data_IF_147842152137
#
_entry.id   IF_147842152137
#
_cell.length_a   1.000
_cell.length_b   1.000
_cell.length_c   1.000
_cell.angle_alpha   90.00
_cell.angle_beta   90.00
_cell.angle_gamma   90.00
#
_symmetry.space_group_name_H-M   'P 1'
#
loop_
_entity.id
_entity.type
_entity.pdbx_description
1 polymer ?
#
# COMPACT_ATOMS: atom_id res chain seq x y z
N UNK A 1 11.06 -5.90 -10.05
CA UNK A 1 10.37 -6.48 -8.65
C UNK A 1 11.19 -5.39 -7.81
N UNK A 2 10.90 -4.42 -6.98
CA UNK A 2 11.99 -3.65 -6.33
C UNK A 2 11.79 -3.32 -4.80
N UNK A 3 12.48 -4.06 -4.13
CA UNK A 3 12.18 -4.48 -2.60
C UNK A 3 12.65 -3.06 -1.58
N UNK A 4 12.17 -3.01 -0.31
CA UNK A 4 12.00 -1.84 0.53
C UNK A 4 11.75 -1.76 1.61
N UNK A 5 12.76 -1.41 2.76
CA UNK A 5 12.65 -1.94 3.92
C UNK A 5 12.28 -0.63 4.52
N UNK A 6 10.69 -0.37 5.19
CA UNK A 6 9.55 1.06 5.61
C UNK A 6 9.48 0.80 7.19
N UNK A 7 9.76 1.55 7.86
CA UNK A 7 8.93 1.83 9.13
C UNK A 7 7.83 2.55 9.30
N UNK A 8 7.07 2.55 10.35
CA UNK A 8 5.44 3.20 10.56
C UNK A 8 6.16 4.80 10.31
N UNK A 9 5.27 5.26 9.41
CA UNK A 9 4.89 6.55 9.13
C UNK A 9 5.94 6.78 7.49
N UNK A 10 6.65 5.76 7.41
CA UNK A 10 7.51 5.93 5.95
C UNK A 10 6.69 5.64 4.51
N UNK A 11 6.81 6.32 3.56
CA UNK A 11 6.18 6.25 2.13
C UNK A 11 6.72 6.00 1.26
N UNK A 12 6.47 4.81 0.25
CA UNK A 12 6.26 4.46 -1.08
C UNK A 12 5.62 5.55 -2.10
N UNK A 13 6.33 6.26 -2.52
CA UNK A 13 5.90 6.79 -3.61
C UNK A 13 6.27 6.17 -5.19
N UNK A 14 5.01 6.36 -5.65
CA UNK A 14 5.19 5.70 -7.55
C UNK A 14 4.69 6.86 -8.40
N UNK A 15 5.50 7.11 -9.23
CA UNK A 15 5.01 8.47 -10.28
C UNK A 15 4.68 9.98 -9.58
N UNK A 16 5.19 9.64 -8.33
CA UNK A 16 4.56 11.27 -7.65
C UNK A 16 2.83 11.56 -7.90
N UNK A 17 2.39 10.22 -7.80
CA UNK A 17 0.96 10.11 -7.98
C UNK A 17 0.24 9.00 -7.00
N UNK A 18 0.64 7.84 -6.56
CA UNK A 18 0.08 6.73 -5.99
C UNK A 18 1.17 7.20 -4.57
N UNK A 19 0.44 7.25 -3.31
CA UNK A 19 1.60 6.71 -2.18
C UNK A 19 0.80 5.73 -1.36
N UNK A 20 1.98 4.83 -0.94
CA UNK A 20 1.73 4.05 -0.02
C UNK A 20 2.64 4.07 1.40
N UNK A 21 1.87 4.22 2.34
CA UNK A 21 2.28 4.17 3.86
C UNK A 21 2.25 3.42 4.63
N UNK A 22 3.06 3.30 5.64
CA UNK A 22 2.92 2.18 6.71
C UNK A 22 2.09 2.88 7.82
N UNK A 23 0.87 2.52 8.55
CA UNK A 23 0.87 2.81 9.22
C UNK A 23 0.75 2.37 10.74
N UNK A 24 0.61 1.06 10.49
CA UNK A 24 0.86 0.45 12.12
C UNK A 24 1.45 -0.98 11.66
N UNK A 25 2.00 -1.95 12.83
CA UNK A 25 2.14 -3.20 12.27
C UNK A 25 1.14 -3.89 13.96
N UNK A 26 0.34 -4.91 13.36
CA UNK A 26 -0.32 -5.30 14.35
C UNK A 26 0.40 -7.14 14.88
N UNK A 27 -0.04 -6.89 15.79
CA UNK A 27 0.55 -8.48 16.90
C UNK A 27 0.52 -9.53 15.99
N UNK A 28 -0.18 -9.55 14.71
CA UNK A 28 -0.35 -11.14 14.36
C UNK A 28 0.58 -11.09 12.51
N UNK A 29 0.99 -10.19 12.83
CA UNK A 29 2.45 -9.87 11.47
C UNK A 29 1.45 -9.62 10.48
N UNK A 30 0.16 -8.59 10.58
CA UNK A 30 -0.45 -8.22 10.05
C UNK A 30 -0.19 -6.42 9.89
N UNK A 31 -0.33 -5.65 8.90
CA UNK A 31 0.45 -4.56 8.23
C UNK A 31 -0.64 -3.41 8.25
N UNK A 32 -1.00 -2.41 8.52
CA UNK A 32 -1.98 -1.46 8.16
C UNK A 32 -1.22 -0.71 7.73
N UNK A 33 -1.57 -0.68 6.09
CA UNK A 33 -1.55 0.60 4.64
C UNK A 33 -1.87 1.38 4.44
N UNK A 34 -2.12 2.75 4.53
CA UNK A 34 -2.75 3.27 3.56
C UNK A 34 -2.15 3.68 2.40
N UNK A 35 -3.53 3.94 1.64
CA UNK A 35 -3.05 4.49 -0.04
C UNK A 35 -4.10 5.51 -0.93
N UNK A 36 -3.16 6.03 -1.23
CA UNK A 36 -3.45 7.70 -1.72
C UNK A 36 -3.23 7.77 -3.27
N UNK A 37 -4.42 8.07 -4.05
CA UNK A 37 -4.03 7.77 -5.55
C UNK A 37 -5.35 8.67 -6.18
N UNK A 38 -5.24 9.52 -7.27
CA UNK A 38 -6.18 9.55 -8.28
C UNK A 38 -7.56 8.50 -8.22
N UNK A 39 -8.51 9.37 -8.56
CA UNK A 39 -9.85 8.12 -8.92
C UNK A 39 -9.73 7.22 -10.15
N UNK A 40 -9.12 7.76 -11.11
CA UNK A 40 -9.09 6.96 -11.85
C UNK A 40 -7.78 5.84 -11.97
N UNK A 41 -7.41 5.66 -10.97
CA UNK A 41 -6.14 4.59 -10.45
C UNK A 41 -7.18 3.66 -9.45
N UNK A 42 -7.49 2.39 -9.70
CA UNK A 42 -8.56 1.21 -8.77
C UNK A 42 -7.31 0.94 -8.29
N UNK A 43 -8.06 0.63 -6.58
CA UNK A 43 -7.19 0.06 -5.87
C UNK A 43 -7.87 -1.04 -5.42
N UNK A 44 -7.13 -2.52 -5.77
CA UNK A 44 -8.13 -3.78 -4.91
C UNK A 44 -6.73 -4.58 -4.40
N UNK A 45 -7.73 -5.21 -3.32
CA UNK A 45 -6.46 -6.56 -2.91
C UNK A 45 -6.70 -7.45 -3.34
N UNK A 46 -5.42 -8.14 -3.76
CA UNK A 46 -5.07 -8.98 -4.68
C UNK A 46 -6.32 -10.24 -5.13
N UNK A 47 -6.22 -10.59 -3.85
CA UNK A 47 -7.92 -11.26 -3.38
C UNK A 47 -8.68 -11.27 -4.14
N UNK A 48 -9.70 -9.81 -4.12
CA UNK A 48 -10.51 -9.67 -4.98
C UNK A 48 -10.38 -9.44 -6.28
N UNK A 49 -9.48 -8.80 -6.87
CA UNK A 49 -9.48 -8.51 -8.34
C UNK A 49 -9.12 -9.76 -9.27
N UNK A 50 -9.02 -11.13 -8.66
CA UNK A 50 -8.67 -12.32 -9.31
C UNK A 50 -10.34 -13.41 -9.42
N UNK A 51 -10.97 -12.43 -8.65
CA UNK A 51 -12.22 -12.80 -8.81
C UNK A 51 -13.15 -12.17 -9.86
N UNK A 52 -12.71 -11.40 -10.60
CA UNK A 52 -13.72 -10.86 -11.12
C UNK A 52 -13.30 -10.08 -12.96
#
# INVERSE_FOLDING_TARGET
MLILERRVGETVAIENKVFCMVLDHQLDGQLKLAFDAPECVPFHRFEIQEGS
#
